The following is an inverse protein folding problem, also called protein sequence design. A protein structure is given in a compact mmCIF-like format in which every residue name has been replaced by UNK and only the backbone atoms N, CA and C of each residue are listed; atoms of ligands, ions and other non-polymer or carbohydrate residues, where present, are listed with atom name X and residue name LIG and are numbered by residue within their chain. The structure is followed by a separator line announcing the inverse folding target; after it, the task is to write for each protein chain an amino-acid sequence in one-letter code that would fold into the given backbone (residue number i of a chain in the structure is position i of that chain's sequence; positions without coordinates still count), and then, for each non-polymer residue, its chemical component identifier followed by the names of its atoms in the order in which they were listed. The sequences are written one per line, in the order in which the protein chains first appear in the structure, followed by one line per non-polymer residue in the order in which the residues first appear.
data_IF_523245938417
#
_entry.id   IF_523245938417
#
_cell.length_a   1.000
_cell.length_b   1.000
_cell.length_c   1.000
_cell.angle_alpha   90.00
_cell.angle_beta   90.00
_cell.angle_gamma   90.00
#
_symmetry.space_group_name_H-M   'P 1'
#
loop_
_entity.id
_entity.type
_entity.pdbx_description
1 polymer ?
#
# COMPACT_ATOMS: atom_id res chain seq x y z
N UNK A 1 -4.79 -3.19 39.29
CA UNK A 1 -3.80 -3.85 38.85
C UNK A 1 -3.64 -3.38 37.27
N UNK A 2 -3.17 -4.48 36.17
CA UNK A 2 -3.38 -4.51 34.83
C UNK A 2 -4.63 -4.38 34.43
N UNK A 3 -5.20 -3.33 33.85
CA UNK A 3 -6.63 -3.15 33.22
C UNK A 3 -7.46 -4.79 32.34
N UNK A 4 -6.77 -5.34 31.86
CA UNK A 4 -7.41 -6.41 31.16
C UNK A 4 -7.26 -7.88 32.52
N UNK A 5 -6.65 -7.64 33.33
CA UNK A 5 -6.57 -8.99 34.37
C UNK A 5 -7.44 -8.42 35.08
N UNK A 6 -8.02 -7.15 35.46
CA UNK A 6 -9.60 -6.94 36.06
C UNK A 6 -10.31 -7.45 35.23
N UNK A 7 -10.65 -6.59 34.24
CA UNK A 7 -11.54 -6.94 32.97
C UNK A 7 -12.23 -8.52 32.61
N UNK A 8 -10.82 -9.33 32.46
CA UNK A 8 -11.55 -10.71 32.36
C UNK A 8 -11.11 -11.70 33.84
N UNK A 9 -10.93 -11.12 35.08
CA UNK A 9 -11.22 -11.65 36.21
C UNK A 9 -12.33 -12.46 35.95
N UNK A 10 -13.33 -12.50 35.38
CA UNK A 10 -15.09 -13.01 36.01
C UNK A 10 -14.97 -14.42 34.51
N UNK A 11 -16.02 -14.76 35.28
CA UNK A 11 -15.60 -16.49 34.61
C UNK A 11 -16.33 -15.72 32.69
N UNK A 12 -15.24 -17.12 32.11
CA UNK A 12 -15.76 -16.55 30.46
C UNK A 12 -17.36 -17.09 30.06
N UNK A 13 -18.13 -16.30 29.19
CA UNK A 13 -19.48 -16.91 29.07
C UNK A 13 -19.57 -18.70 28.46
N UNK A 14 -20.13 -19.50 28.90
CA UNK A 14 -20.61 -20.85 28.56
C UNK A 14 -20.85 -20.88 26.98
N UNK A 15 -21.37 -19.89 26.39
CA UNK A 15 -21.71 -19.84 25.24
C UNK A 15 -21.80 -18.50 24.33
N UNK A 16 -21.16 -18.53 23.23
CA UNK A 16 -21.44 -17.03 22.77
C UNK A 16 -22.97 -17.15 22.31
N UNK A 17 -23.23 -15.51 22.35
CA UNK A 17 -24.87 -15.42 22.03
C UNK A 17 -24.86 -14.37 20.99
N UNK A 18 -25.36 -14.49 19.93
CA UNK A 18 -25.31 -13.51 18.78
C UNK A 18 -25.66 -12.42 19.30
N UNK A 19 -25.35 -11.42 18.82
CA UNK A 19 -25.88 -9.78 18.90
C UNK A 19 -26.00 -8.63 17.38
N UNK A 20 -26.97 -8.21 17.30
CA UNK A 20 -26.75 -7.35 16.07
C UNK A 20 -26.08 -6.49 16.32
N UNK A 21 -25.34 -6.37 14.95
CA UNK A 21 -24.35 -5.03 15.28
C UNK A 21 -25.14 -3.94 14.22
N UNK A 22 -24.61 -2.71 15.10
CA UNK A 22 -25.11 -1.44 14.59
C UNK A 22 -24.67 -1.31 13.33
N UNK A 23 -25.48 0.18 12.44
CA UNK A 23 -25.07 0.38 11.21
C UNK A 23 -23.66 0.76 11.41
N UNK A 24 -23.21 0.67 10.20
CA UNK A 24 -21.80 1.26 10.06
C UNK A 24 -21.49 2.61 10.32
N UNK A 25 -20.91 3.11 11.14
CA UNK A 25 -20.91 4.81 11.41
C UNK A 25 -20.02 5.76 10.36
N UNK A 26 -19.32 4.92 9.36
CA UNK A 26 -18.80 5.05 7.92
C UNK A 26 -19.35 3.70 7.09
N UNK A 27 -19.89 4.67 6.24
CA UNK A 27 -19.97 3.43 5.38
C UNK A 27 -18.81 3.24 3.82
N UNK A 28 -17.67 4.33 4.23
CA UNK A 28 -16.55 4.18 3.37
C UNK A 28 -15.73 3.75 3.92
N UNK A 29 -15.78 3.34 5.33
CA UNK A 29 -14.86 2.22 5.83
C UNK A 29 -14.03 1.15 5.31
N UNK A 30 -13.07 0.92 5.91
CA UNK A 30 -11.97 -0.24 5.57
C UNK A 30 -12.84 -1.46 6.00
N UNK A 31 -13.77 -2.07 5.97
CA UNK A 31 -14.32 -2.91 7.10
C UNK A 31 -14.53 -4.12 5.42
N UNK A 32 -14.60 -3.84 4.07
CA UNK A 32 -14.39 -4.05 3.17
C UNK A 32 -13.22 -4.47 2.56
N UNK A 33 -11.98 -4.07 3.18
CA UNK A 33 -10.78 -4.37 2.86
C UNK A 33 -10.13 -5.15 2.52
N UNK A 34 -9.38 -5.82 1.57
CA UNK A 34 -8.87 -6.65 1.08
C UNK A 34 -7.62 -6.28 0.36
N UNK A 35 -6.23 -7.74 0.60
CA UNK A 35 -5.20 -7.42 -0.68
C UNK A 35 -5.71 -7.98 -1.90
N UNK A 36 -4.88 -6.84 -2.65
CA UNK A 36 -5.25 -7.34 -4.23
C UNK A 36 -3.49 -7.71 -4.84
N UNK A 37 -3.86 -9.03 -5.59
CA UNK A 37 -2.43 -9.47 -5.93
C UNK A 37 -1.96 -8.33 -7.06
N UNK A 38 -0.67 -8.34 -6.82
CA UNK A 38 0.64 -7.59 -7.98
C UNK A 38 0.52 -8.61 -9.59
N UNK A 39 0.40 -9.89 -9.27
CA UNK A 39 -0.11 -10.09 -10.60
C UNK A 39 -1.02 -9.87 -11.97
N UNK A 40 -1.86 -9.54 -10.93
CA UNK A 40 -2.87 -8.52 -12.31
C UNK A 40 -2.59 -7.54 -12.71
N UNK A 41 -0.85 -6.45 -12.09
CA UNK A 41 -0.63 -5.51 -12.51
C UNK A 41 0.03 -5.28 -13.56
N UNK A 42 -0.81 -4.91 -14.64
CA UNK A 42 0.03 -4.42 -16.07
C UNK A 42 0.93 -3.80 -16.12
N UNK A 43 1.94 -3.84 -16.66
CA UNK A 43 3.08 -2.84 -16.72
C UNK A 43 4.06 -2.79 -18.15
N UNK A 44 4.39 -1.64 -18.13
CA UNK A 44 5.68 -1.23 -19.29
C UNK A 44 7.08 -1.06 -18.96
N UNK A 45 8.15 -0.53 -19.66
CA UNK A 45 8.94 -0.58 -19.66
C UNK A 45 9.45 0.20 -18.08
N UNK A 46 9.76 -0.48 -17.59
CA UNK A 46 10.65 0.50 -15.69
C UNK A 46 10.02 -0.63 -14.72
N UNK A 47 9.14 -1.45 -14.78
CA UNK A 47 9.14 -2.58 -14.05
C UNK A 47 8.80 -3.84 -14.03
N UNK A 48 9.31 -4.10 -12.83
CA UNK A 48 9.81 -5.83 -12.73
C UNK A 48 8.76 -6.49 -11.92
N UNK A 49 8.64 -7.52 -12.20
CA UNK A 49 8.06 -8.39 -10.67
C UNK A 49 9.24 -9.41 -10.54
N UNK A 50 9.65 -8.55 -9.22
CA UNK A 50 11.14 -9.57 -8.70
C UNK A 50 10.21 -10.88 -7.14
N UNK A 51 10.39 -11.96 -7.53
CA UNK A 51 9.83 -13.23 -6.99
C UNK A 51 10.18 -13.45 -5.71
N UNK A 52 11.53 -12.68 -5.17
CA UNK A 52 12.05 -13.15 -3.94
C UNK A 52 12.90 -11.07 -3.45
N UNK A 53 12.19 -10.04 -3.09
CA UNK A 53 12.67 -8.76 -3.31
C UNK A 53 13.36 -8.61 -1.91
N UNK A 54 14.67 -7.87 -2.17
CA UNK A 54 15.41 -7.42 -0.61
C UNK A 54 15.94 -6.39 -1.60
N UNK A 55 16.75 -5.14 -0.19
CA UNK A 55 17.38 -4.08 -0.31
C UNK A 55 18.74 -4.43 -0.49
N UNK A 56 19.39 -3.31 -1.72
CA UNK A 56 20.72 -4.15 -1.99
C UNK A 56 21.84 -3.18 -1.31
N UNK A 57 21.27 -2.13 -0.25
CA UNK A 57 21.93 -1.09 -0.04
C UNK A 57 22.30 -1.01 1.69
N UNK A 58 21.73 -2.51 2.25
CA UNK A 58 22.37 -2.80 3.40
C UNK A 58 21.35 -1.97 4.45
N UNK A 59 20.30 -1.37 4.45
CA UNK A 59 19.37 -0.61 5.04
C UNK A 59 18.51 -1.57 6.08
N UNK A 60 17.91 -1.13 7.19
CA UNK A 60 17.08 -1.53 7.91
C UNK A 60 16.28 -2.18 7.54
N UNK A 61 15.47 -3.50 7.86
CA UNK A 61 14.46 -4.17 7.17
C UNK A 61 13.11 -4.60 8.31
N UNK A 62 12.02 -5.17 7.68
CA UNK A 62 11.25 -5.47 8.81
C UNK A 62 10.89 -7.05 8.25
N UNK A 63 11.21 -8.02 9.17
CA UNK A 63 10.44 -9.72 8.61
C UNK A 63 9.24 -9.33 8.48
N UNK A 64 9.08 -10.57 7.44
CA UNK A 64 8.19 -10.33 6.90
C UNK A 64 7.65 -9.84 5.15
N UNK A 65 8.86 -8.59 5.14
CA UNK A 65 9.07 -7.78 3.94
C UNK A 65 10.25 -7.66 3.12
N UNK A 66 10.67 -8.71 3.16
CA UNK A 66 11.77 -9.19 2.40
C UNK A 66 11.60 -10.57 1.92
N UNK A 67 12.58 -11.22 0.58
CA UNK A 67 12.55 -12.35 0.26
C UNK A 67 10.93 -12.62 0.10
N UNK A 68 10.10 -11.72 -0.62
CA UNK A 68 9.07 -12.09 -0.84
C UNK A 68 8.66 -11.24 -2.42
N UNK A 69 7.72 -11.45 -3.01
CA UNK A 69 7.52 -10.75 -4.60
C UNK A 69 6.81 -9.44 -3.98
N UNK A 70 8.03 -8.72 -5.63
CA UNK A 70 7.50 -7.61 -4.99
C UNK A 70 7.37 -7.01 -6.85
N UNK A 71 6.86 -5.93 -7.40
CA UNK A 71 6.70 -5.11 -8.06
C UNK A 71 7.44 -4.20 -8.22
N UNK A 72 8.79 -4.07 -8.84
CA UNK A 72 9.72 -3.20 -8.70
C UNK A 72 9.65 -2.07 -9.52
N UNK A 73 9.81 -1.00 -9.49
CA UNK A 73 9.57 0.08 -10.57
C UNK A 73 11.32 1.02 -10.33
N UNK A 74 12.23 1.26 -11.06
CA UNK A 74 12.98 2.49 -11.06
C UNK A 74 13.43 3.11 -11.60
N UNK A 75 13.51 4.88 -11.57
CA UNK A 75 14.05 5.48 -12.19
C UNK A 75 12.12 6.59 -12.54
N UNK A 76 12.02 7.48 -12.68
CA UNK A 76 11.64 8.39 -13.38
C UNK A 76 10.69 7.90 -14.70
N UNK A 77 9.26 7.76 -14.65
CA UNK A 77 9.02 7.55 -16.05
C UNK A 77 8.43 5.80 -16.25
N UNK A 78 8.84 4.76 -15.28
CA UNK A 78 8.54 3.98 -14.73
C UNK A 78 7.04 3.90 -14.76
N UNK A 79 5.97 2.98 -15.09
CA UNK A 79 4.60 3.18 -15.30
C UNK A 79 4.00 1.55 -15.06
N UNK A 80 2.65 1.88 -13.98
CA UNK A 80 2.46 0.55 -14.18
C UNK A 80 0.54 1.13 -13.91
N UNK A 81 -0.27 -0.23 -14.49
CA UNK A 81 -1.66 -0.19 -14.41
C UNK A 81 -2.54 -1.00 -13.97
N UNK A 82 -3.25 -0.87 -13.27
CA UNK A 82 -4.23 -2.22 -13.08
C UNK A 82 -5.72 -1.87 -12.75
N UNK A 83 -6.75 -2.68 -12.28
CA UNK A 83 -8.37 -2.59 -12.25
C UNK A 83 -8.49 -3.10 -11.06
N UNK A 84 -9.62 -2.57 -10.49
CA UNK A 84 -10.15 -3.43 -9.32
C UNK A 84 -11.73 -2.50 -9.71
N UNK A 85 -12.24 -3.53 -8.49
CA UNK A 85 -13.63 -3.25 -7.77
C UNK A 85 -13.89 -2.48 -6.31
N UNK A 86 -14.81 -1.59 -6.36
CA UNK A 86 -14.67 -0.95 -5.05
C UNK A 86 -14.98 0.42 -4.95
N UNK A 87 -14.62 0.86 -4.09
CA UNK A 87 -14.75 2.34 -3.25
C UNK A 87 -13.47 2.97 -3.05
N UNK A 88 -12.42 2.27 -2.89
CA UNK A 88 -11.11 2.48 -2.06
C UNK A 88 -10.06 1.72 -2.60
N UNK A 89 -8.81 2.78 -2.74
CA UNK A 89 -7.28 1.95 -2.92
C UNK A 89 -6.48 2.80 -3.09
N UNK A 90 -5.33 1.55 -2.62
CA UNK A 90 -3.72 2.17 -2.50
C UNK A 90 -2.97 0.98 -2.84
N UNK A 91 -1.82 1.15 -2.46
CA UNK A 91 -0.64 0.34 -2.18
C UNK A 91 0.03 -0.01 -1.30
N UNK A 92 0.48 -1.11 -0.62
CA UNK A 92 1.21 -1.59 0.23
C UNK A 92 2.41 -1.62 -0.16
N UNK A 93 3.56 -0.85 -0.43
CA UNK A 93 4.95 -0.87 -0.20
C UNK A 93 5.65 -0.64 0.42
N UNK A 94 7.32 -0.89 -0.04
CA UNK A 94 8.40 -0.25 0.77
C UNK A 94 8.53 0.78 1.26
N UNK A 95 8.91 2.08 1.72
CA UNK A 95 9.35 3.32 2.15
C UNK A 95 10.89 3.02 2.41
N UNK A 96 11.55 3.25 1.36
CA UNK A 96 13.16 3.18 1.45
C UNK A 96 13.96 4.45 1.55
N UNK A 97 15.27 4.68 1.44
CA UNK A 97 15.70 6.00 1.07
C UNK A 97 16.28 6.69 -0.45
N UNK A 98 15.49 5.31 -1.24
CA UNK A 98 14.67 5.32 -2.63
C UNK A 98 13.63 5.81 -2.87
N UNK A 99 12.68 6.13 -2.00
CA UNK A 99 11.59 6.37 -1.94
C UNK A 99 11.48 7.63 -2.67
N UNK A 100 10.32 8.04 -3.50
CA UNK A 100 10.18 8.96 -4.31
C UNK A 100 8.94 9.57 -4.23
N UNK A 101 8.36 10.33 -5.65
CA UNK A 101 7.36 11.09 -5.85
C UNK A 101 6.33 9.97 -6.54
N UNK A 102 5.12 9.53 -6.29
CA UNK A 102 4.68 9.00 -7.85
C UNK A 102 3.30 9.92 -7.97
N UNK A 103 2.65 9.90 -9.48
CA UNK A 103 1.98 10.32 -9.75
C UNK A 103 0.88 9.44 -10.19
N UNK A 104 -0.36 9.57 -10.31
CA UNK A 104 -1.73 8.91 -10.17
C UNK A 104 -2.62 9.11 -10.73
N UNK A 105 -3.46 8.93 -11.30
CA UNK A 105 -5.22 9.08 -11.91
C UNK A 105 -5.83 7.95 -12.22
N UNK A 106 -7.20 8.36 -11.66
CA UNK A 106 -7.92 6.95 -11.39
C UNK A 106 -9.25 7.26 -12.57
N UNK A 107 -9.36 6.41 -13.56
CA UNK A 107 -9.88 6.61 -14.44
C UNK A 107 -10.04 7.52 -15.51
N UNK A 108 -8.71 7.77 -15.78
CA UNK A 108 -8.86 9.08 -16.52
C UNK A 108 -8.59 10.38 -16.44
N UNK A 109 -9.00 10.68 -15.03
CA UNK A 109 -9.59 11.80 -14.36
C UNK A 109 -8.11 12.45 -13.98
N UNK A 110 -7.97 13.63 -13.57
CA UNK A 110 -6.91 14.39 -12.96
C UNK A 110 -5.40 13.52 -12.14
N UNK A 111 -4.06 14.30 -12.92
CA UNK A 111 -3.03 13.62 -12.04
C UNK A 111 -3.15 14.32 -10.97
N UNK A 112 -3.08 12.87 -9.93
CA UNK A 112 -2.66 13.49 -8.51
C UNK A 112 -1.07 13.33 -8.41
N UNK A 113 -0.47 13.73 -7.65
CA UNK A 113 0.45 13.41 -6.58
C UNK A 113 0.90 12.87 -5.33
N UNK A 114 1.44 11.98 -4.75
CA UNK A 114 1.64 11.55 -3.54
C UNK A 114 3.34 11.01 -2.98
N UNK A 115 3.68 11.62 -2.18
CA UNK A 115 5.39 11.33 -1.72
C UNK A 115 4.90 9.74 -1.23
N UNK A 116 5.79 9.28 -1.00
CA UNK A 116 5.97 7.70 -0.89
C UNK A 116 7.16 7.40 0.02
N UNK A 117 8.03 8.34 0.54
CA UNK A 117 8.73 9.02 1.89
C UNK A 117 8.31 8.70 2.95
N UNK A 118 9.09 8.45 3.78
CA UNK A 118 8.47 8.75 5.23
C UNK A 118 9.77 9.16 6.21
N UNK A 119 9.66 9.95 7.15
CA UNK A 119 10.26 10.17 8.11
C UNK A 119 11.83 9.44 8.49
N UNK A 120 11.45 7.55 8.28
CA UNK A 120 12.67 6.85 8.63
C UNK A 120 13.28 6.24 7.23
N UNK A 121 12.61 6.65 6.11
CA UNK A 121 13.27 6.64 4.46
C UNK A 121 14.84 6.35 4.61
N UNK A 122 15.21 7.59 5.26
CA UNK A 122 16.99 7.39 5.31
C UNK A 122 17.35 6.26 5.67
N UNK A 123 16.72 5.59 6.68
CA UNK A 123 17.75 4.41 7.39
C UNK A 123 17.02 3.16 7.57
N UNK A 124 15.71 3.06 6.97
CA UNK A 124 15.11 1.74 6.71
C UNK A 124 14.36 1.57 5.46
N UNK A 125 13.87 0.45 4.62
CA UNK A 125 13.07 0.18 3.71
C UNK A 125 11.88 -0.21 4.72
N UNK A 126 11.16 0.65 5.42
CA UNK A 126 9.85 0.42 5.97
C UNK A 126 8.50 0.04 5.06
N UNK A 127 7.98 -1.03 5.26
CA UNK A 127 6.39 -1.09 4.81
C UNK A 127 5.20 0.01 5.05
N UNK A 128 4.80 0.53 4.53
CA UNK A 128 4.02 1.01 4.44
C UNK A 128 2.44 1.36 3.31
N UNK A 129 1.33 1.56 3.73
CA UNK A 129 0.23 2.03 3.16
C UNK A 129 -0.09 3.34 2.53
N UNK A 130 -0.07 3.29 1.32
CA UNK A 130 -0.59 4.49 0.62
C UNK A 130 -1.75 4.28 0.34
N UNK A 131 -2.31 5.38 0.90
CA UNK A 131 -3.99 5.15 0.25
C UNK A 131 -3.98 6.46 -0.92
N UNK A 132 -4.57 5.90 -1.99
CA UNK A 132 -4.62 7.02 -3.69
C UNK A 132 -6.11 7.70 -3.81
N UNK A 133 -6.93 6.87 -3.04
CA UNK A 133 -8.48 7.20 -3.05
C UNK A 133 -9.15 6.51 -1.97
N UNK A 134 -9.98 7.12 -0.99
CA UNK A 134 -11.00 5.97 -0.47
C UNK A 134 -12.75 6.50 -0.47
N UNK A 135 -12.68 7.37 -1.93
CA UNK A 135 -14.41 7.83 -1.65
C UNK A 135 -14.39 7.51 -3.53
N UNK A 136 -14.54 6.73 -4.24
CA UNK A 136 -14.75 6.71 -5.25
C UNK A 136 -16.33 5.93 -5.10
N UNK A 137 -16.96 5.98 -6.85
CA UNK A 137 -18.44 5.45 -6.52
C UNK A 137 -18.12 3.98 -6.58
N UNK A 138 -19.06 3.05 -6.11
CA UNK A 138 -18.69 1.99 -6.46
C UNK A 138 -18.86 1.26 -7.77
N UNK A 139 -17.95 0.66 -8.31
CA UNK A 139 -17.58 -0.07 -9.21
C UNK A 139 -16.25 -0.60 -9.61
N UNK A 140 -16.00 -1.07 -10.82
CA UNK A 140 -14.67 -0.94 -11.36
C UNK A 140 -14.16 0.29 -12.20
N UNK A 141 -13.06 0.73 -11.45
CA UNK A 141 -12.37 1.49 -11.83
C UNK A 141 -10.96 0.93 -12.30
N UNK A 142 -10.10 2.00 -13.51
CA UNK A 142 -8.70 2.11 -13.52
C UNK A 142 -8.23 2.75 -13.03
N UNK A 143 -6.51 2.15 -12.28
CA UNK A 143 -5.94 2.87 -12.15
C UNK A 143 -4.43 3.11 -12.34
N UNK A 144 -3.97 3.81 -13.21
CA UNK A 144 -2.47 4.17 -13.91
C UNK A 144 -1.61 5.07 -12.38
N UNK A 145 -0.62 4.51 -12.50
CA UNK A 145 0.44 5.04 -11.68
C UNK A 145 1.92 5.38 -12.40
N UNK A 146 2.78 6.21 -12.07
CA UNK A 146 4.10 6.50 -12.71
C UNK A 146 5.10 7.16 -12.12
N UNK A 147 6.51 6.52 -12.11
CA UNK A 147 7.28 7.08 -10.61
C UNK A 147 7.35 8.63 -11.43
N UNK A 148 7.70 9.82 -10.30
CA UNK A 148 7.88 10.77 -11.32
C UNK A 148 9.55 11.30 -10.41
N UNK A 149 10.08 11.96 -10.96
CA UNK A 149 11.49 12.87 -10.76
C UNK A 149 11.14 13.49 -9.83
N UNK A 150 12.29 13.78 -8.99
CA UNK A 150 12.23 14.45 -7.79
C UNK A 150 12.51 16.06 -7.82
N UNK A 151 12.18 16.92 -6.70
CA UNK A 151 12.21 18.18 -7.22
C UNK A 151 13.87 18.78 -6.61
N UNK A 152 14.71 17.85 -6.75
CA UNK A 152 16.43 17.76 -6.76
C UNK A 152 16.86 16.59 -6.96
N UNK A 153 18.06 16.38 -7.55
CA UNK A 153 19.12 15.42 -7.83
C UNK A 153 19.46 14.42 -6.70
N UNK A 154 19.00 13.26 -6.89
CA UNK A 154 19.77 12.19 -5.69
C UNK A 154 20.44 11.31 -6.19
N UNK A 155 20.97 10.59 -5.41
CA UNK A 155 22.05 9.76 -5.70
C UNK A 155 22.00 8.49 -6.46
N UNK A 156 20.92 7.79 -6.08
CA UNK A 156 20.14 6.90 -6.42
C UNK A 156 18.67 7.29 -7.01
N UNK A 157 18.12 6.43 -7.83
CA UNK A 157 17.22 6.67 -9.24
C UNK A 157 15.64 6.63 -8.08
N UNK A 158 14.58 7.40 -7.92
CA UNK A 158 13.43 7.08 -7.14
C UNK A 158 13.15 5.65 -7.67
N UNK A 159 12.71 4.77 -6.66
CA UNK A 159 12.29 3.53 -6.79
C UNK A 159 10.59 3.80 -6.13
N UNK A 160 9.69 2.70 -6.82
CA UNK A 160 8.61 2.30 -6.11
C UNK A 160 8.92 0.77 -6.17
N UNK A 161 8.12 0.56 -5.13
CA UNK A 161 8.13 -1.53 -4.68
C UNK A 161 6.68 -1.50 -3.79
N UNK A 162 6.04 -2.26 -5.00
CA UNK A 162 5.02 -2.62 -4.49
C UNK A 162 4.46 -4.31 -3.62
N UNK A 163 4.33 -4.41 -3.00
CA UNK A 163 3.96 -6.11 -2.29
C UNK A 163 2.77 -6.36 -2.51
N UNK A 164 1.35 -5.28 -2.58
CA UNK A 164 0.26 -5.57 -2.61
C UNK A 164 -0.61 -4.59 -3.14
N UNK A 165 -1.66 -4.27 -3.52
CA UNK A 165 -3.17 -3.05 -3.81
C UNK A 165 -3.73 -3.81 -2.64
N UNK A 166 -3.80 -2.35 -1.99
CA UNK A 166 -5.09 -2.05 -1.13
C UNK A 166 -5.99 -1.82 -1.64
N UNK A 167 -7.44 -2.46 -1.52
CA UNK A 167 -8.82 -2.34 -2.17
C UNK A 167 -9.97 -2.57 -1.31
N UNK A 168 -10.93 -1.54 -1.09
CA UNK A 168 -11.64 -1.87 -0.75
C UNK A 168 -13.20 -1.48 -1.44
#
# INVERSE_FOLDING_TARGET
ARMFDEAFAGPLPAAVKPHTLPEAVDHLSYARGRLGDIASVRFGKGFVLEPMWKPADGKGTRAGFVNVPALVGTGAGAEMEFEFDGQGVGLFITSGPDAGRIEFQIDGGPARTLDTSTRWSARLHLPWAVILDDGLEPGRHRVKVRIVAGDAPTADPPALRVFQLLLN
#
